data_IF_492643764239
#
_entry.id   IF_492643764239
#
_cell.length_a   1.000
_cell.length_b   1.000
_cell.length_c   1.000
_cell.angle_alpha   90.00
_cell.angle_beta   90.00
_cell.angle_gamma   90.00
#
_symmetry.space_group_name_H-M   'P 1'
#
loop_
_entity.id
_entity.type
_entity.pdbx_description
1 polymer ?
#
# COMPACT_ATOMS: atom_id res chain seq x y z
N UNK A 1 6.33 46.55 -18.39
CA UNK A 1 7.24 46.44 -17.33
C UNK A 1 7.37 45.72 -15.83
N UNK A 2 7.86 44.48 -15.77
CA UNK A 2 7.73 44.12 -14.20
C UNK A 2 8.97 44.60 -13.35
N UNK A 3 8.05 45.12 -12.27
CA UNK A 3 8.37 45.72 -11.29
C UNK A 3 9.39 44.77 -10.48
N UNK A 4 10.20 44.06 -10.73
CA UNK A 4 11.24 43.67 -9.81
C UNK A 4 11.91 44.03 -8.91
N UNK A 5 12.22 44.22 -7.27
CA UNK A 5 13.20 45.04 -6.36
C UNK A 5 14.50 44.38 -6.98
N UNK A 6 14.89 45.46 -7.27
CA UNK A 6 16.81 45.77 -6.81
C UNK A 6 17.43 44.73 -6.53
N UNK A 7 17.28 44.44 -5.72
CA UNK A 7 18.26 43.61 -4.59
C UNK A 7 17.93 42.00 -5.21
N UNK A 8 16.36 42.01 -5.85
CA UNK A 8 16.17 41.01 -6.39
C UNK A 8 17.09 40.35 -7.65
N UNK A 9 17.37 41.66 -8.48
CA UNK A 9 18.01 41.50 -9.91
C UNK A 9 19.51 41.40 -9.80
N UNK A 10 19.57 42.28 -8.42
CA UNK A 10 21.38 42.06 -8.29
C UNK A 10 21.53 40.41 -7.91
N UNK A 11 20.81 40.01 -7.36
CA UNK A 11 20.90 38.37 -6.76
C UNK A 11 21.07 37.70 -8.04
N UNK A 12 20.09 37.76 -8.46
CA UNK A 12 19.91 36.79 -10.44
C UNK A 12 20.83 36.81 -10.63
N UNK A 13 21.98 38.17 -10.69
CA UNK A 13 22.80 38.78 -11.71
C UNK A 13 24.38 37.72 -11.32
N UNK A 14 24.08 37.75 -9.75
CA UNK A 14 25.59 37.62 -8.60
C UNK A 14 25.42 35.87 -8.98
N UNK A 15 23.80 35.57 -9.05
CA UNK A 15 23.58 34.09 -8.87
C UNK A 15 24.32 33.26 -10.95
N UNK A 16 23.64 34.01 -11.46
CA UNK A 16 23.87 33.81 -13.24
C UNK A 16 25.35 33.52 -13.21
N UNK A 17 26.23 34.69 -12.89
CA UNK A 17 28.01 34.69 -13.11
C UNK A 17 28.87 33.67 -12.35
N UNK A 18 27.50 32.96 -11.21
CA UNK A 18 28.25 32.00 -10.47
C UNK A 18 27.99 30.92 -11.23
N UNK A 19 27.03 30.56 -12.03
CA UNK A 19 26.55 29.24 -12.83
C UNK A 19 27.63 29.93 -14.38
N UNK A 20 27.84 30.20 -14.88
CA UNK A 20 29.08 30.79 -15.86
C UNK A 20 30.24 30.17 -15.45
N UNK A 21 30.69 30.73 -14.27
CA UNK A 21 32.14 30.10 -13.83
C UNK A 21 32.16 28.84 -13.54
N UNK A 22 30.96 28.20 -13.30
CA UNK A 22 30.90 26.82 -12.89
C UNK A 22 30.98 25.94 -14.00
N UNK A 23 31.66 24.91 -14.67
CA UNK A 23 31.10 24.38 -15.74
C UNK A 23 30.42 23.26 -15.47
N UNK A 24 28.94 23.50 -14.51
CA UNK A 24 27.85 22.49 -13.65
C UNK A 24 26.93 22.80 -14.88
N UNK A 25 26.47 21.58 -15.53
CA UNK A 25 25.49 21.50 -16.31
C UNK A 25 23.80 21.60 -15.34
N UNK A 26 24.08 21.19 -14.39
CA UNK A 26 23.07 21.54 -13.21
C UNK A 26 22.44 22.89 -12.53
N UNK A 27 21.55 22.99 -13.14
CA UNK A 27 20.60 24.06 -12.36
C UNK A 27 20.26 23.78 -11.05
N UNK A 28 20.91 24.14 -9.97
CA UNK A 28 20.90 23.31 -8.84
C UNK A 28 19.52 23.89 -8.11
N UNK A 29 18.48 24.04 -8.63
CA UNK A 29 17.35 24.37 -7.67
C UNK A 29 17.84 24.16 -6.07
N UNK A 30 17.75 25.37 -4.83
CA UNK A 30 17.67 25.29 -3.56
C UNK A 30 16.58 24.46 -3.37
N UNK A 31 16.60 23.22 -3.33
CA UNK A 31 15.56 22.91 -2.50
C UNK A 31 14.91 23.81 -1.30
N UNK A 32 14.08 24.25 -0.99
CA UNK A 32 13.38 24.68 0.10
C UNK A 32 13.20 23.30 1.29
N UNK A 33 13.32 23.47 2.25
CA UNK A 33 13.45 22.70 3.65
C UNK A 33 12.11 22.90 3.90
N UNK A 34 10.94 21.58 3.46
CA UNK A 34 9.66 21.51 3.78
C UNK A 34 9.27 21.15 5.54
N UNK A 35 8.18 21.11 5.93
CA UNK A 35 7.91 21.14 6.83
C UNK A 35 8.39 19.38 7.28
N UNK A 36 8.83 18.87 8.24
CA UNK A 36 9.30 18.00 9.05
C UNK A 36 8.00 17.01 8.92
N UNK A 37 8.33 16.02 8.46
CA UNK A 37 7.73 14.55 8.60
C UNK A 37 7.13 14.33 9.82
N UNK A 38 5.87 14.14 10.17
CA UNK A 38 4.92 13.71 11.45
C UNK A 38 5.40 12.10 11.47
N UNK A 39 5.34 11.69 10.21
CA UNK A 39 5.02 10.01 10.35
C UNK A 39 6.91 9.89 9.84
N UNK A 40 7.55 8.74 10.56
CA UNK A 40 8.55 8.47 10.58
C UNK A 40 8.47 7.09 10.18
N UNK A 41 9.78 6.26 10.79
CA UNK A 41 10.22 4.51 10.57
C UNK A 41 9.55 4.13 10.90
N UNK A 42 9.20 4.49 12.48
CA UNK A 42 8.45 3.31 13.63
C UNK A 42 6.90 3.28 13.13
N UNK A 43 6.70 4.10 12.90
CA UNK A 43 5.01 4.46 12.26
C UNK A 43 4.61 3.45 11.59
N UNK A 44 5.77 3.41 10.43
CA UNK A 44 5.52 2.52 9.30
C UNK A 44 5.95 1.05 9.31
N UNK A 45 6.85 0.46 10.23
CA UNK A 45 7.02 -0.65 10.70
C UNK A 45 5.73 -1.59 11.54
N UNK A 46 4.85 -0.12 12.16
CA UNK A 46 3.68 -0.63 12.93
C UNK A 46 2.50 -0.47 11.63
N UNK A 47 2.34 0.38 10.85
CA UNK A 47 0.96 0.27 9.66
C UNK A 47 1.24 -0.78 9.19
N UNK A 48 2.85 -1.70 9.23
CA UNK A 48 3.16 -3.06 7.69
C UNK A 48 2.75 -3.88 8.34
N UNK A 49 2.52 -3.79 9.96
CA UNK A 49 2.35 -5.00 10.79
C UNK A 49 0.49 -4.95 10.90
N UNK A 50 -0.07 -4.21 10.66
CA UNK A 50 -1.15 -3.57 10.84
C UNK A 50 -2.00 -4.23 9.31
N UNK A 51 -1.65 -3.95 8.02
CA UNK A 51 -1.93 -4.37 7.06
C UNK A 51 -1.57 -5.63 6.73
N UNK A 52 -0.51 -6.24 7.25
CA UNK A 52 -0.14 -7.73 6.89
C UNK A 52 -1.35 -8.37 8.31
N UNK A 53 -1.11 -8.02 9.24
CA UNK A 53 -2.47 -8.93 9.88
C UNK A 53 -3.74 -8.96 9.17
N UNK A 54 -3.95 -7.70 9.00
CA UNK A 54 -5.62 -7.90 8.49
C UNK A 54 -5.48 -6.58 7.49
N UNK A 55 -5.88 -6.80 6.45
CA UNK A 55 -5.56 -6.21 4.73
C UNK A 55 -6.99 -5.49 5.07
N UNK A 56 -8.05 -5.89 5.13
CA UNK A 56 -9.13 -4.90 5.15
C UNK A 56 -9.39 -3.69 6.41
N UNK A 57 -8.32 -3.73 7.42
CA UNK A 57 -8.63 -2.55 8.05
C UNK A 57 -8.51 -1.10 7.47
N UNK A 58 -9.36 -0.90 7.80
CA UNK A 58 -9.96 0.96 7.59
C UNK A 58 -8.48 2.24 8.23
N UNK A 59 -8.92 2.84 7.36
CA UNK A 59 -8.10 4.47 7.68
C UNK A 59 -8.31 4.56 8.46
N UNK A 60 -9.75 4.68 8.79
CA UNK A 60 -9.95 5.24 10.09
C UNK A 60 -9.60 4.34 11.68
N UNK A 61 -9.72 2.66 11.73
CA UNK A 61 -9.19 2.12 12.40
C UNK A 61 -7.33 2.18 12.53
N UNK A 62 -7.14 2.03 11.34
CA UNK A 62 -5.57 2.43 11.01
C UNK A 62 -4.81 3.78 11.86
N UNK A 63 -5.74 4.66 11.82
CA UNK A 63 -5.29 6.22 12.64
C UNK A 63 -5.97 5.50 14.21
N UNK A 64 -6.59 5.23 14.67
CA UNK A 64 -7.22 4.70 16.10
C UNK A 64 -5.62 3.92 16.61
N UNK A 65 -5.57 3.57 15.52
CA UNK A 65 -4.61 2.10 16.29
C UNK A 65 -3.04 2.88 16.77
N UNK A 66 -3.20 3.80 15.58
CA UNK A 66 -1.74 4.33 15.75
C UNK A 66 -1.91 5.66 17.01
N UNK A 67 -3.06 6.04 16.71
CA UNK A 67 -3.02 7.18 17.89
C UNK A 67 -2.97 6.24 19.21
N UNK A 68 -3.30 5.32 19.36
CA UNK A 68 -3.25 4.48 20.86
C UNK A 68 -1.85 4.12 21.24
N UNK A 69 -1.19 3.66 19.79
CA UNK A 69 0.41 2.93 19.99
C UNK A 69 1.47 4.61 20.38
N UNK A 70 1.24 5.07 19.53
CA UNK A 70 1.97 6.28 19.64
C UNK A 70 1.27 7.45 20.59
N UNK A 71 1.57 7.40 22.04
CA UNK A 71 1.15 8.64 22.90
C UNK A 71 1.58 9.93 22.57
N UNK A 72 0.58 10.48 22.16
CA UNK A 72 0.86 12.11 21.93
C UNK A 72 0.47 12.67 20.25
N UNK A 73 0.52 11.50 19.25
CA UNK A 73 0.25 11.45 18.24
C UNK A 73 -1.02 12.24 17.72
N UNK A 74 -1.24 13.37 17.11
CA UNK A 74 -2.43 13.85 16.55
C UNK A 74 -2.08 14.28 15.29
N UNK A 75 -3.14 13.04 14.33
CA UNK A 75 -2.64 13.00 12.72
C UNK A 75 -4.09 12.78 12.38
N UNK A 76 -4.75 13.36 10.79
CA UNK A 76 -5.20 13.49 10.21
C UNK A 76 -5.81 12.39 9.41
N UNK A 77 -6.95 11.68 9.26
CA UNK A 77 -6.90 10.49 8.11
C UNK A 77 -6.46 10.78 6.83
N UNK A 78 -6.85 11.81 6.36
CA UNK A 78 -5.56 12.11 4.82
C UNK A 78 -4.59 12.12 4.83
N UNK A 79 -3.68 12.79 6.28
CA UNK A 79 -2.48 12.67 5.89
C UNK A 79 -1.59 10.86 6.31
N UNK A 80 -2.55 9.96 7.14
CA UNK A 80 -2.22 8.56 6.76
C UNK A 80 -2.45 8.05 5.80
N UNK A 81 -3.26 7.97 5.30
CA UNK A 81 -3.95 8.24 3.58
C UNK A 81 -2.92 8.29 2.53
N UNK A 82 -2.24 9.40 2.81
CA UNK A 82 -0.94 9.81 1.94
C UNK A 82 0.51 9.32 1.87
N UNK A 83 0.62 8.78 3.52
CA UNK A 83 1.78 8.23 3.81
C UNK A 83 1.68 7.01 3.26
N UNK A 84 0.48 6.22 3.68
CA UNK A 84 0.23 4.81 3.23
C UNK A 84 0.58 4.47 1.87
N UNK A 85 -0.03 5.55 0.98
CA UNK A 85 -0.08 5.44 -0.37
C UNK A 85 1.29 6.00 -1.54
N UNK A 86 1.80 7.18 -0.95
CA UNK A 86 3.16 7.61 -1.26
C UNK A 86 4.05 6.74 -0.79
N UNK A 87 4.41 7.00 0.65
CA UNK A 87 5.34 6.55 1.36
C UNK A 87 5.33 5.09 1.47
N UNK A 88 4.43 4.35 1.95
CA UNK A 88 4.61 3.05 1.97
C UNK A 88 4.13 2.17 0.54
N UNK A 89 3.72 3.33 -0.56
CA UNK A 89 3.40 2.29 -1.52
C UNK A 89 2.41 1.45 -1.65
N UNK A 90 1.70 1.13 -0.66
CA UNK A 90 0.50 0.36 -0.59
C UNK A 90 -0.89 1.08 -1.69
N UNK A 91 -1.68 -0.14 -1.93
CA UNK A 91 -2.99 0.79 -2.99
C UNK A 91 -3.80 -0.17 -2.80
N UNK A 92 -5.13 -0.21 -2.34
CA UNK A 92 -6.39 -0.70 -1.99
C UNK A 92 -6.67 -1.56 -3.06
N UNK A 93 -6.82 -2.70 -3.23
CA UNK A 93 -6.98 -3.85 -3.91
C UNK A 93 -7.94 -4.90 -3.48
N UNK A 94 -8.45 -5.86 -4.11
CA UNK A 94 -9.53 -6.61 -4.38
C UNK A 94 -8.68 -7.75 -2.92
N UNK A 95 -8.92 -8.34 -1.83
CA UNK A 95 -8.23 -9.34 -1.37
C UNK A 95 -9.37 -10.83 -1.55
N UNK A 96 -8.71 -11.78 -1.36
CA UNK A 96 -9.43 -12.97 -1.79
C UNK A 96 -8.83 -14.00 -0.36
N UNK A 97 -9.89 -14.37 0.84
CA UNK A 97 -9.65 -14.97 1.98
C UNK A 97 -9.48 -16.44 1.43
N UNK A 98 -8.65 -17.20 2.05
CA UNK A 98 -8.29 -18.78 1.54
C UNK A 98 -8.21 -19.06 3.11
N UNK A 99 -8.97 -20.52 2.99
CA UNK A 99 -8.52 -21.22 4.21
C UNK A 99 -7.25 -21.32 4.97
N UNK A 100 -6.67 -21.10 5.98
CA UNK A 100 -5.33 -21.49 6.00
C UNK A 100 -5.36 -23.57 6.25
N UNK A 101 -6.55 -23.96 6.34
CA UNK A 101 -6.91 -25.17 6.04
C UNK A 101 -6.21 -25.67 4.85
N UNK A 102 -6.15 -25.11 4.34
CA UNK A 102 -6.37 -24.88 2.37
C UNK A 102 -5.07 -25.51 1.90
N UNK A 103 -3.99 -24.92 3.03
CA UNK A 103 -2.77 -24.62 2.74
C UNK A 103 -1.59 -25.34 4.03
N UNK A 104 -2.42 -26.31 4.11
CA UNK A 104 -1.71 -27.99 5.54
C UNK A 104 -1.33 -28.42 4.43
N UNK A 105 -0.04 -29.01 4.25
CA UNK A 105 0.65 -30.28 3.81
C UNK A 105 0.29 -31.63 3.42
N UNK A 106 -0.66 -31.70 4.59
CA UNK A 106 -1.56 -32.83 4.15
C UNK A 106 -2.93 -32.93 3.10
N UNK A 107 -3.22 -31.50 3.16
CA UNK A 107 -4.38 -31.04 2.20
C UNK A 107 -4.28 -30.82 1.07
N UNK A 108 -3.28 -29.84 0.91
CA UNK A 108 -1.91 -30.06 -0.48
C UNK A 108 -2.21 -30.96 -1.52
N UNK A 109 -1.38 -32.14 -0.61
CA UNK A 109 -1.43 -33.60 -1.25
C UNK A 109 -2.77 -34.58 -1.31
N UNK A 110 -3.26 -34.64 -0.50
CA UNK A 110 -4.74 -34.93 -0.95
C UNK A 110 -5.32 -33.71 -2.39
N UNK A 111 -5.14 -32.92 -2.08
CA UNK A 111 -5.77 -31.97 -3.43
C UNK A 111 -5.05 -32.41 -4.49
N UNK A 112 -3.91 -33.34 -4.64
CA UNK A 112 -3.03 -33.20 -5.77
C UNK A 112 -3.23 -34.23 -6.20
N UNK A 113 -3.48 -35.33 -5.31
CA UNK A 113 -3.32 -36.72 -5.70
C UNK A 113 -4.96 -36.93 -5.73
N UNK A 114 -6.45 -36.36 -5.42
CA UNK A 114 -7.22 -36.56 -5.90
C UNK A 114 -7.45 -36.03 -7.20
N UNK A 115 -7.03 -34.70 -7.52
CA UNK A 115 -6.63 -34.03 -9.21
C UNK A 115 -6.13 -34.84 -9.85
N UNK A 116 -4.84 -35.65 -9.37
CA UNK A 116 -4.46 -36.38 -10.73
C UNK A 116 -5.14 -37.46 -11.28
N UNK A 117 -6.04 -37.88 -10.15
CA UNK A 117 -7.08 -39.17 -9.99
C UNK A 117 -7.84 -39.33 -11.07
N UNK A 118 -8.97 -37.95 -10.83
CA UNK A 118 -10.21 -37.43 -12.09
C UNK A 118 -9.50 -36.70 -13.12
N UNK A 119 -8.37 -36.92 -13.29
CA UNK A 119 -8.03 -36.00 -14.79
C UNK A 119 -7.39 -37.27 -15.14
N UNK A 120 -6.71 -38.31 -14.48
CA UNK A 120 -6.72 -39.60 -15.82
C UNK A 120 -7.93 -40.81 -15.89
N UNK A 121 -9.46 -40.35 -15.16
CA UNK A 121 -10.20 -40.95 -15.42
C UNK A 121 -11.28 -40.05 -16.67
N UNK A 122 -12.32 -41.00 -17.18
CA UNK A 122 -13.10 -40.45 -18.33
C UNK A 122 -14.61 -39.22 -17.72
N UNK A 123 -13.94 -38.64 -17.01
CA UNK A 123 -15.03 -37.57 -15.92
C UNK A 123 -14.85 -35.85 -17.22
N UNK A 124 -15.77 -35.80 -17.42
CA UNK A 124 -15.80 -34.37 -18.05
C UNK A 124 -16.95 -33.50 -17.61
N UNK A 125 -16.62 -32.53 -17.07
CA UNK A 125 -17.45 -31.82 -16.28
C UNK A 125 -18.64 -31.09 -17.10
N UNK A 126 -18.42 -31.48 -18.17
CA UNK A 126 -19.84 -30.56 -19.30
C UNK A 126 -20.97 -31.65 -19.60
N UNK A 127 -20.61 -32.59 -19.57
CA UNK A 127 -21.65 -33.87 -20.01
C UNK A 127 -21.46 -34.70 -19.11
N UNK A 128 -21.20 -35.46 -18.12
CA UNK A 128 -20.92 -36.38 -17.13
C UNK A 128 -21.20 -36.12 -15.76
N UNK A 129 -20.64 -34.48 -15.72
CA UNK A 129 -20.83 -34.01 -13.86
C UNK A 129 -22.17 -33.04 -13.56
N UNK A 130 -22.51 -33.59 -12.20
CA UNK A 130 -23.21 -32.65 -11.81
C UNK A 130 -22.67 -32.34 -10.19
N UNK A 131 -22.59 -30.83 -9.98
CA UNK A 131 -21.68 -30.36 -8.49
C UNK A 131 -23.19 -30.37 -7.89
N UNK A 132 -22.92 -30.68 -6.60
CA UNK A 132 -23.83 -30.05 -4.93
C UNK A 132 -22.95 -29.83 -4.45
N UNK A 133 -23.32 -28.39 -4.15
CA UNK A 133 -22.67 -27.88 -2.97
C UNK A 133 -23.61 -26.79 -1.94
N UNK A 134 -23.39 -26.97 -0.40
CA UNK A 134 -24.08 -26.11 0.05
C UNK A 134 -23.49 -24.97 0.27
N UNK A 135 -24.22 -23.93 -0.04
CA UNK A 135 -24.30 -22.24 -0.22
C UNK A 135 -24.27 -22.05 1.08
N UNK A 136 -23.10 -21.66 2.15
CA UNK A 136 -22.92 -21.24 3.45
C UNK A 136 -22.92 -19.50 3.36
N UNK A 137 -23.89 -19.05 3.62
CA UNK A 137 -24.26 -17.65 4.04
C UNK A 137 -23.99 -16.87 4.99
N UNK A 138 -22.88 -16.21 4.69
CA UNK A 138 -22.36 -15.44 6.40
C UNK A 138 -23.16 -14.31 6.67
N UNK A 139 -23.91 -14.07 7.87
CA UNK A 139 -24.37 -13.07 8.09
C UNK A 139 -23.79 -11.50 8.24
N UNK A 140 -22.14 -11.82 8.04
CA UNK A 140 -21.29 -10.82 8.26
C UNK A 140 -20.46 -10.80 7.11
N UNK A 141 -20.77 -10.14 6.26
CA UNK A 141 -20.03 -10.20 5.14
C UNK A 141 -18.73 -9.15 5.49
N UNK A 142 -18.06 -9.55 5.12
CA UNK A 142 -16.45 -8.58 5.20
C UNK A 142 -16.30 -8.32 3.82
N UNK A 143 -15.78 -7.10 4.11
CA UNK A 143 -15.33 -6.23 2.80
C UNK A 143 -14.13 -6.96 2.13
N UNK A 144 -14.57 -7.49 0.93
CA UNK A 144 -13.44 -8.31 0.06
C UNK A 144 -11.81 -7.52 -0.63
N UNK A 145 -11.48 -6.63 0.26
CA UNK A 145 -10.69 -5.22 -0.21
C UNK A 145 -9.92 -4.61 0.69
N UNK A 146 -8.94 -4.89 0.53
CA UNK A 146 -7.83 -4.45 1.70
C UNK A 146 -6.40 -3.56 1.00
N UNK A 147 -5.62 -3.12 1.87
CA UNK A 147 -4.49 -2.33 1.47
C UNK A 147 -3.45 -3.45 1.51
N UNK A 148 -2.59 -4.10 0.20
CA UNK A 148 -1.31 -4.21 -0.48
C UNK A 148 -0.53 -3.80 -1.22
N UNK A 149 1.14 -4.31 -1.55
CA UNK A 149 1.66 -3.64 -2.09
C UNK A 149 1.20 -3.39 -3.37
N UNK A 150 1.47 -2.20 -3.92
CA UNK A 150 1.86 -1.60 -4.98
C UNK A 150 2.50 -2.28 -6.21
N UNK A 151 1.87 -2.91 -7.25
CA UNK A 151 2.86 -3.68 -8.54
C UNK A 151 2.41 -2.70 -9.55
#
# INVERSE_FOLDING_TARGET
MFLVKHRTAQRWVADFRKELNEDNDTESERKKVGRPQILGEPHQSFLKTVFDDNPSTTMEDAVSLLTQEFEGLEIKRSAVRNFVTQKMHLTFKRVSYQPEARNKENNLTNRFNWATEWTSSDMNYMTNCVFIDEAAFSINLRPHSGYAKKG
#
